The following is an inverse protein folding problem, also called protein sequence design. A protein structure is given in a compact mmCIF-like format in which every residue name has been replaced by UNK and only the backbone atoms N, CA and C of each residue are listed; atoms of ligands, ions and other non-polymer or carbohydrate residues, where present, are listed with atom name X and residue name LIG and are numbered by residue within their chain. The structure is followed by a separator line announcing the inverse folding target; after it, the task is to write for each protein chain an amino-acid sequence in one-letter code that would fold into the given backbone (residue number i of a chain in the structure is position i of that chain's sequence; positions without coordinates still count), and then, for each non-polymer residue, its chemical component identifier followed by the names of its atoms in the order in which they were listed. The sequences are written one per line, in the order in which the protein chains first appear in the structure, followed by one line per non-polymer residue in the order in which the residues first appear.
data_IF_492379760229
#
_entry.id   IF_492379760229
#
_cell.length_a   1.000
_cell.length_b   1.000
_cell.length_c   1.000
_cell.angle_alpha   90.00
_cell.angle_beta   90.00
_cell.angle_gamma   90.00
#
_symmetry.space_group_name_H-M   'P 1'
#
loop_
_entity.id
_entity.type
_entity.pdbx_description
1 polymer ?
#
# COMPACT_ATOMS: atom_id res chain seq x y z
N UNK A 1 4.76 -1.79 -12.84
CA UNK A 1 3.11 -1.77 -13.22
C UNK A 1 2.51 -0.63 -12.38
N UNK A 2 1.65 0.23 -13.41
CA UNK A 2 0.74 1.17 -13.01
C UNK A 2 -0.77 0.36 -12.87
N UNK A 3 -1.64 0.96 -11.79
CA UNK A 3 -2.96 0.03 -12.01
C UNK A 3 -3.49 1.38 -11.37
N UNK A 4 -5.19 1.17 -11.15
CA UNK A 4 -5.68 1.76 -10.38
C UNK A 4 -7.01 1.14 -9.92
N UNK A 5 -5.94 0.36 -8.09
CA UNK A 5 -7.09 -0.60 -7.66
C UNK A 5 -8.25 0.20 -6.46
N UNK A 6 -9.36 0.21 -6.41
CA UNK A 6 -10.17 0.98 -6.59
C UNK A 6 -10.25 1.08 -4.46
N UNK A 7 -9.92 0.54 -4.04
CA UNK A 7 -10.00 -0.23 -2.73
C UNK A 7 -8.63 1.15 -2.00
N UNK A 8 -7.47 0.94 -2.51
CA UNK A 8 -6.13 1.43 -2.48
C UNK A 8 -6.53 3.41 -3.21
N UNK A 9 -7.02 3.16 -4.06
CA UNK A 9 -7.72 4.69 -4.32
C UNK A 9 -8.50 5.45 -3.07
N UNK A 10 -9.62 4.62 -3.09
CA UNK A 10 -10.59 5.22 -1.75
C UNK A 10 -10.05 5.64 -0.49
N UNK A 11 -8.98 5.02 -0.22
CA UNK A 11 -8.18 5.48 0.95
C UNK A 11 -7.27 6.59 0.90
N UNK A 12 -6.93 6.86 -0.31
CA UNK A 12 -6.24 8.03 -0.47
C UNK A 12 -6.81 9.82 -0.34
N UNK A 13 -8.40 9.17 -0.50
CA UNK A 13 -9.01 10.58 -0.32
C UNK A 13 -9.44 10.62 1.34
N UNK A 14 -8.88 9.89 1.85
CA UNK A 14 -9.07 10.15 3.77
C UNK A 14 -7.63 10.81 4.04
N UNK A 15 -7.75 12.07 4.14
CA UNK A 15 -6.04 13.04 4.78
C UNK A 15 -5.50 11.89 5.86
N UNK A 16 -5.84 11.35 6.83
CA UNK A 16 -5.60 10.48 7.53
C UNK A 16 -4.37 9.07 7.34
N UNK A 17 -4.62 8.53 5.95
CA UNK A 17 -4.27 8.02 5.09
C UNK A 17 -3.01 8.13 3.88
N UNK A 18 -2.93 9.83 3.83
CA UNK A 18 -1.74 10.20 3.48
C UNK A 18 -0.31 9.72 4.28
N UNK A 19 -0.49 9.86 5.24
CA UNK A 19 0.29 9.66 6.19
C UNK A 19 1.22 7.90 6.16
N UNK A 20 2.29 8.26 5.51
CA UNK A 20 2.75 6.96 4.74
C UNK A 20 3.25 5.54 5.87
N UNK A 21 3.53 5.90 6.83
CA UNK A 21 3.27 5.00 8.40
C UNK A 21 2.42 4.33 8.65
N UNK A 22 1.15 5.68 8.69
CA UNK A 22 -0.34 5.07 8.95
C UNK A 22 -0.71 4.18 8.03
N UNK A 23 -0.89 4.70 6.92
CA UNK A 23 -1.32 3.71 5.84
C UNK A 23 -0.32 1.97 5.88
N UNK A 24 0.98 2.38 6.07
CA UNK A 24 1.68 1.32 5.82
C UNK A 24 1.26 0.18 6.85
N UNK A 25 0.77 0.63 7.81
CA UNK A 25 1.06 -0.46 9.17
C UNK A 25 -0.21 -0.75 9.41
N UNK A 26 -1.38 -0.07 9.01
CA UNK A 26 -2.71 -0.43 9.11
C UNK A 26 -2.94 -1.73 7.93
N UNK A 27 -2.40 -1.91 6.52
CA UNK A 27 -2.24 -2.73 5.10
C UNK A 27 -1.60 -3.56 5.83
N UNK A 28 -0.09 -3.45 6.57
CA UNK A 28 0.56 -4.71 6.88
C UNK A 28 -0.09 -5.59 7.87
N UNK A 29 -1.32 -4.73 8.75
CA UNK A 29 -1.68 -5.56 9.78
C UNK A 29 -3.16 -6.54 9.66
N UNK A 30 -3.98 -6.54 8.33
CA UNK A 30 -4.79 -6.64 7.43
C UNK A 30 -4.92 -8.58 7.46
N UNK A 31 -3.56 -8.63 6.78
CA UNK A 31 -3.52 -9.83 6.52
C UNK A 31 -1.75 -10.68 6.32
N UNK A 32 -0.95 -11.28 6.67
CA UNK A 32 0.09 -11.55 6.81
C UNK A 32 1.24 -11.27 5.63
N UNK A 33 0.51 -11.82 4.34
CA UNK A 33 1.01 -11.83 2.87
C UNK A 33 1.48 -9.84 3.06
N UNK A 34 1.21 -9.09 3.37
CA UNK A 34 0.83 -7.59 2.99
C UNK A 34 2.90 -7.64 3.03
N UNK A 35 2.69 -7.34 4.54
CA UNK A 35 4.47 -7.03 4.88
C UNK A 35 5.55 -8.28 3.56
N UNK A 36 5.10 -9.56 3.99
CA UNK A 36 6.17 -10.49 3.51
C UNK A 36 6.22 -10.07 2.34
N UNK A 37 4.90 -9.85 1.08
CA UNK A 37 5.55 -9.24 -0.23
C UNK A 37 5.52 -7.90 -0.65
N UNK A 38 5.02 -6.79 0.35
CA UNK A 38 5.47 -5.61 0.39
C UNK A 38 6.35 -5.19 1.47
N UNK A 39 7.57 -5.59 1.58
CA UNK A 39 8.25 -5.31 3.24
C UNK A 39 8.57 -4.16 3.36
N UNK A 40 8.95 -2.90 2.26
CA UNK A 40 9.28 -1.90 2.58
C UNK A 40 8.47 -0.75 2.40
N UNK A 41 6.87 -1.26 2.60
CA UNK A 41 6.06 -0.22 2.65
C UNK A 41 5.23 0.26 1.72
N UNK A 42 4.24 1.36 1.74
CA UNK A 42 4.19 2.21 0.93
C UNK A 42 4.45 3.73 0.55
N UNK A 43 5.26 3.63 -0.28
CA UNK A 43 5.19 5.30 -0.58
C UNK A 43 4.22 6.32 -1.08
N UNK A 44 4.26 7.82 -0.72
CA UNK A 44 2.57 8.25 -1.19
C UNK A 44 3.22 9.47 -1.70
N UNK A 45 2.58 9.80 -2.97
CA UNK A 45 2.56 11.08 -3.00
C UNK A 45 1.43 11.81 -3.51
N UNK A 46 1.56 13.14 -2.74
CA UNK A 46 0.22 14.01 -2.83
C UNK A 46 -0.01 14.17 -4.37
N UNK A 47 -1.08 14.34 -4.52
CA UNK A 47 -1.95 14.70 -6.25
C UNK A 47 -1.02 15.96 -7.11
N UNK A 48 -0.79 15.59 -8.11
CA UNK A 48 0.03 15.64 -8.99
C UNK A 48 -0.79 15.63 -9.99
N UNK A 49 -0.50 16.59 -11.36
CA UNK A 49 -1.51 15.98 -12.53
C UNK A 49 -1.01 14.83 -13.27
N UNK A 50 -2.09 14.07 -13.60
CA UNK A 50 -1.46 13.15 -14.57
C UNK A 50 -0.78 13.29 -16.00
N UNK A 51 0.35 12.40 -16.11
CA UNK A 51 1.11 12.89 -17.46
C UNK A 51 2.12 13.63 -17.42
N UNK A 52 2.31 14.28 -15.87
CA UNK A 52 3.28 15.56 -15.71
C UNK A 52 4.78 15.09 -15.43
N UNK A 53 5.96 16.05 -15.32
CA UNK A 53 6.85 15.85 -15.61
C UNK A 53 7.17 15.93 -13.62
N UNK A 54 6.48 16.88 -13.19
CA UNK A 54 6.17 16.54 -11.48
C UNK A 54 6.10 15.18 -11.03
N UNK A 55 4.87 14.40 -11.79
CA UNK A 55 4.45 13.68 -10.86
C UNK A 55 5.64 12.40 -11.34
N UNK A 56 6.34 12.40 -12.50
CA UNK A 56 7.47 11.43 -12.87
C UNK A 56 8.20 12.04 -12.20
N UNK A 57 9.19 13.04 -11.80
CA UNK A 57 10.44 13.45 -10.72
C UNK A 57 9.92 13.02 -9.16
N UNK A 58 8.52 13.27 -9.34
CA UNK A 58 8.18 12.59 -7.62
C UNK A 58 8.02 11.08 -7.34
N UNK A 59 7.82 10.54 -8.83
CA UNK A 59 7.69 8.98 -8.67
C UNK A 59 8.97 8.74 -8.49
N UNK A 60 9.94 8.87 -9.04
CA UNK A 60 11.08 8.45 -9.13
C UNK A 60 11.57 8.55 -7.69
N UNK A 61 11.93 9.70 -7.34
CA UNK A 61 12.33 10.11 -5.76
C UNK A 61 11.97 9.03 -4.65
N UNK A 62 10.37 8.73 -4.89
CA UNK A 62 9.95 8.00 -3.74
C UNK A 62 10.41 6.56 -4.38
N UNK A 63 10.61 6.02 -5.52
CA UNK A 63 11.04 4.80 -5.31
C UNK A 63 12.39 4.42 -5.24
N UNK A 64 13.15 5.12 -4.21
CA UNK A 64 14.46 5.29 -3.80
C UNK A 64 14.29 4.31 -2.41
N UNK A 65 13.25 4.72 -1.92
CA UNK A 65 12.92 4.15 -0.81
C UNK A 65 12.16 3.30 -0.55
N UNK A 66 11.32 2.94 -1.34
CA UNK A 66 9.37 2.28 -1.88
C UNK A 66 9.49 1.51 -2.96
N UNK A 67 9.08 0.51 -2.92
CA UNK A 67 9.17 -0.28 -3.77
C UNK A 67 7.57 -0.56 -4.60
N UNK A 68 6.79 0.60 -3.88
CA UNK A 68 5.10 0.58 -4.28
C UNK A 68 5.04 2.30 -4.05
N UNK A 69 4.67 2.96 -5.21
CA UNK A 69 4.21 4.19 -4.76
C UNK A 69 2.17 4.70 -5.14
N UNK A 70 1.83 5.14 -4.37
CA UNK A 70 0.49 5.93 -4.16
C UNK A 70 0.40 7.03 -4.71
N UNK A 71 -0.42 7.31 -5.62
CA UNK A 71 -0.85 8.51 -6.33
C UNK A 71 -1.91 9.09 -6.09
N UNK A 72 -2.20 10.11 -5.04
CA UNK A 72 -3.09 10.42 -4.49
C UNK A 72 -4.82 10.39 -5.41
N UNK A 73 -5.51 10.00 -5.17
CA UNK A 73 -6.63 10.09 -5.91
C UNK A 73 -6.23 9.43 -7.52
N UNK A 74 -5.01 8.97 -7.98
CA UNK A 74 -4.95 8.40 -9.15
C UNK A 74 -5.11 6.64 -9.14
N UNK A 75 -4.04 6.33 -8.58
CA UNK A 75 -3.83 4.76 -8.96
C UNK A 75 -2.52 5.18 -8.34
N UNK A 76 -1.67 3.61 -8.63
CA UNK A 76 -0.63 2.96 -7.76
C UNK A 76 0.82 2.70 -8.59
N UNK A 77 1.94 2.71 -8.67
CA UNK A 77 2.64 2.36 -9.21
C UNK A 77 3.65 1.73 -8.32
N UNK A 78 4.22 -0.16 -8.84
CA UNK A 78 5.12 -0.40 -8.42
C UNK A 78 5.73 -0.74 -9.69
N UNK A 79 7.54 -1.37 -8.78
CA UNK A 79 8.64 -1.96 -9.23
C UNK A 79 8.90 -3.05 -8.51
N UNK A 80 9.37 -4.26 -9.77
CA UNK A 80 10.09 -5.46 -8.31
C UNK A 80 11.08 -6.20 -9.69
N UNK A 81 11.80 -7.34 -9.46
CA UNK A 81 11.84 -8.15 -10.51
C UNK A 81 11.38 -8.43 -12.07
N UNK A 82 10.19 -8.74 -11.92
CA UNK A 82 8.85 -8.78 -12.76
C UNK A 82 7.78 -7.87 -12.59
N UNK A 83 7.17 -7.86 -13.82
CA UNK A 83 5.54 -7.61 -13.85
C UNK A 83 4.93 -8.57 -13.12
N UNK A 84 4.67 -9.38 -12.64
CA UNK A 84 4.46 -10.17 -11.79
C UNK A 84 4.12 -9.95 -10.37
N UNK A 85 5.65 -10.25 -10.03
CA UNK A 85 6.09 -9.45 -8.76
C UNK A 85 5.71 -8.18 -8.44
N UNK A 86 5.98 -7.34 -9.15
CA UNK A 86 5.36 -5.75 -9.40
C UNK A 86 3.64 -5.58 -8.72
N UNK A 87 3.34 -6.82 -9.75
CA UNK A 87 1.91 -6.64 -9.35
C UNK A 87 1.06 -7.57 -7.71
N UNK A 88 1.71 -8.33 -7.62
CA UNK A 88 1.43 -8.84 -6.60
C UNK A 88 2.09 -8.18 -5.59
N UNK A 89 2.41 -7.38 -5.63
CA UNK A 89 2.71 -6.43 -4.08
C UNK A 89 1.48 -5.57 -3.90
N UNK A 90 1.05 -4.92 -5.39
CA UNK A 90 -0.51 -4.12 -5.68
C UNK A 90 -1.23 -5.04 -4.83
N UNK A 91 -1.27 -6.37 -5.40
CA UNK A 91 -2.31 -7.17 -5.17
C UNK A 91 -3.11 -7.24 -3.61
N UNK A 92 -2.18 -7.59 -2.79
CA UNK A 92 -2.08 -7.58 -1.84
C UNK A 92 -2.07 -6.39 -0.77
N UNK A 93 -1.46 -5.11 -1.16
CA UNK A 93 -2.03 -4.09 -0.72
C UNK A 93 -3.24 -3.56 -0.86
N UNK A 94 -4.21 -4.03 -2.06
CA UNK A 94 -5.58 -3.82 -2.33
C UNK A 94 -6.35 -4.90 -1.33
N UNK A 95 -6.19 -5.76 -1.73
CA UNK A 95 -6.73 -7.09 -0.41
C UNK A 95 -6.65 -6.70 0.82
N UNK A 96 -5.52 -6.11 1.48
CA UNK A 96 -5.83 -5.21 3.13
C UNK A 96 -6.65 -4.57 3.07
N UNK A 97 -6.64 -3.21 1.82
CA UNK A 97 -7.48 -2.55 1.95
C UNK A 97 -8.79 -2.61 1.58
N UNK A 98 -9.52 -3.56 1.10
CA UNK A 98 -10.67 -4.23 1.05
C UNK A 98 -11.04 -4.82 2.38
N UNK A 99 -9.72 -5.65 2.58
CA UNK A 99 -10.47 -6.13 4.17
C UNK A 99 -10.67 -5.04 5.32
N UNK A 100 -9.96 -4.19 4.98
CA UNK A 100 -9.89 -2.84 6.20
C UNK A 100 -12.12 -1.97 6.07
N UNK A 101 -11.86 -2.06 4.47
CA UNK A 101 -13.19 -1.55 3.92
C UNK A 101 -14.67 -2.48 4.88
N UNK A 102 -14.36 -3.74 4.46
CA UNK A 102 -15.03 -4.61 4.61
C UNK A 102 -15.22 -4.62 6.19
N UNK A 103 -14.47 -4.76 7.07
CA UNK A 103 -14.51 -4.64 8.42
C UNK A 103 -15.32 -3.28 8.67
N UNK A 104 -15.53 -2.21 8.24
CA UNK A 104 -15.61 -0.75 8.89
C UNK A 104 -17.16 -0.78 8.29
N UNK A 105 -17.39 -0.95 7.24
CA UNK A 105 -19.00 -1.31 6.48
C UNK A 105 -19.74 -2.77 7.43
N UNK A 106 -19.06 -3.70 8.33
CA UNK A 106 -20.17 -4.14 9.45
C UNK A 106 -19.77 -3.80 10.66
N UNK A 107 -19.03 -2.31 11.18
CA UNK A 107 -19.24 -1.32 11.88
C UNK A 107 -18.75 -1.88 12.99
N UNK A 108 -17.17 -1.80 12.52
CA UNK A 108 -16.57 -1.80 13.92
C UNK A 108 -15.13 -1.34 13.18
N UNK A 109 -13.87 -0.88 13.87
CA UNK A 109 -12.17 -1.06 13.48
C UNK A 109 -11.70 -2.21 13.91
N UNK A 110 -11.10 -2.99 12.83
CA UNK A 110 -10.51 -4.17 12.87
C UNK A 110 -9.28 -3.80 14.01
N UNK A 111 -9.03 -4.86 14.37
CA UNK A 111 -8.00 -5.02 15.58
C UNK A 111 -6.54 -4.97 14.88
N UNK A 112 -6.77 -5.74 13.35
CA UNK A 112 -5.27 -5.71 13.28
C UNK A 112 -4.05 -7.05 13.64
N UNK A 113 -3.18 -7.32 13.01
CA UNK A 113 -2.20 -8.21 13.94
C UNK A 113 -1.17 -7.66 14.84
N UNK A 114 -1.60 -7.84 16.15
CA UNK A 114 -0.61 -7.12 16.89
C UNK A 114 1.30 -7.55 16.37
N UNK A 115 1.66 -6.69 17.09
CA UNK A 115 3.47 -6.49 16.84
C UNK A 115 3.49 -7.68 16.64
N UNK A 116 3.65 -8.37 18.03
CA UNK A 116 4.12 -10.04 18.47
C UNK A 116 3.67 -10.96 17.19
N UNK A 117 2.34 -10.62 16.88
CA UNK A 117 2.15 -11.71 15.73
C UNK A 117 3.60 -11.57 14.32
N UNK A 118 2.59 -10.47 13.94
CA UNK A 118 3.80 -9.57 12.69
C UNK A 118 5.28 -9.97 12.84
N UNK A 119 6.05 -10.23 14.19
CA UNK A 119 7.06 -10.41 14.30
C UNK A 119 7.31 -11.75 14.32
N UNK A 120 6.70 -12.63 14.77
CA UNK A 120 6.39 -13.81 14.57
C UNK A 120 5.90 -14.29 13.55
N UNK A 121 5.44 -13.84 12.78
CA UNK A 121 5.23 -14.06 11.70
C UNK A 121 6.11 -13.66 9.88
N UNK A 122 6.69 -12.87 10.25
CA UNK A 122 8.39 -12.47 9.48
C UNK A 122 9.46 -13.39 9.75
N UNK A 123 9.19 -13.52 10.85
CA UNK A 123 10.56 -15.22 11.40
C UNK A 123 10.19 -16.21 10.31
N UNK A 124 9.01 -16.65 10.23
CA UNK A 124 9.02 -17.67 9.64
C UNK A 124 8.92 -17.66 7.69
N UNK A 125 8.19 -16.55 7.34
CA UNK A 125 7.66 -15.93 5.33
C UNK A 125 8.54 -15.74 4.86
N UNK A 126 10.06 -15.10 5.78
CA UNK A 126 10.84 -13.82 5.40
C UNK A 126 12.40 -14.71 5.80
#
# INVERSE_FOLDING_TARGET
VHTHPIELIAMTHCEKFLQKDVATNLLWSMIPETKAFCPRGLGIIPYKLPSSVELAEATIKELQDYDVVMWEKHGVFAVDCDAMQAFDQIDVLNKSALIYIAAKNMGFEPDGMSREQMKEMMAVLV
#
